data_IF_846693798213
#
_entry.id   IF_846693798213
#
_cell.length_a   1.000
_cell.length_b   1.000
_cell.length_c   1.000
_cell.angle_alpha   90.00
_cell.angle_beta   90.00
_cell.angle_gamma   90.00
#
_symmetry.space_group_name_H-M   'P 1'
#
loop_
_entity.id
_entity.type
_entity.pdbx_description
1 polymer ?
#
# COMPACT_ATOMS: atom_id res chain seq x y z
N UNK A 1 -11.40 25.93 -26.22
CA UNK A 1 -11.66 24.22 -25.84
C UNK A 1 -10.82 24.13 -24.81
N UNK A 2 -11.10 23.26 -24.51
CA UNK A 2 -10.26 22.67 -22.98
C UNK A 2 -9.89 21.23 -23.17
N UNK A 3 -8.63 20.60 -22.59
CA UNK A 3 -8.17 19.28 -22.27
C UNK A 3 -7.99 19.06 -21.67
N UNK A 4 -8.64 18.03 -20.46
CA UNK A 4 -8.57 16.88 -19.65
C UNK A 4 -7.61 15.71 -19.00
N UNK A 5 -7.04 15.93 -18.48
CA UNK A 5 -6.12 14.88 -17.98
C UNK A 5 -5.97 13.91 -16.63
N UNK A 6 -6.42 12.68 -17.38
CA UNK A 6 -7.05 11.93 -16.06
C UNK A 6 -5.97 11.06 -15.72
N UNK A 7 -5.66 10.91 -14.61
CA UNK A 7 -5.06 10.00 -13.79
C UNK A 7 -5.50 8.79 -13.58
N UNK A 8 -6.47 8.09 -14.48
CA UNK A 8 -6.66 6.98 -14.77
C UNK A 8 -6.23 5.98 -15.85
N UNK A 9 -6.60 4.74 -16.08
CA UNK A 9 -6.42 3.66 -17.07
C UNK A 9 -7.64 2.62 -17.01
N UNK A 10 -7.94 2.80 -18.21
CA UNK A 10 -9.12 1.64 -18.50
C UNK A 10 -8.82 0.16 -18.16
N UNK A 11 -7.71 -0.42 -17.86
CA UNK A 11 -7.58 -1.48 -17.00
C UNK A 11 -7.81 -1.56 -15.44
N UNK A 12 -7.69 -0.39 -14.87
CA UNK A 12 -7.92 0.06 -13.52
C UNK A 12 -9.63 0.44 -13.32
N UNK A 13 -10.59 0.92 -14.40
CA UNK A 13 -11.51 1.67 -14.26
C UNK A 13 -12.53 0.85 -14.26
N UNK A 14 -14.07 0.97 -14.34
CA UNK A 14 -15.10 0.45 -14.96
C UNK A 14 -14.89 0.84 -16.80
N UNK A 15 -15.42 0.31 -17.63
CA UNK A 15 -15.40 0.91 -18.75
C UNK A 15 -16.74 2.19 -18.90
N UNK A 16 -15.66 3.17 -19.14
CA UNK A 16 -16.78 5.12 -19.44
C UNK A 16 -16.39 5.24 -20.63
N UNK A 17 -17.66 6.24 -21.37
CA UNK A 17 -17.29 6.78 -22.30
C UNK A 17 -16.81 7.80 -22.65
N UNK A 18 -15.08 8.03 -23.28
CA UNK A 18 -14.27 9.33 -22.66
C UNK A 18 -14.75 10.52 -23.63
N UNK A 19 -15.02 11.88 -23.57
CA UNK A 19 -15.01 12.28 -24.69
C UNK A 19 -13.85 13.16 -25.27
N UNK A 20 -13.48 13.30 -26.63
CA UNK A 20 -12.41 13.72 -27.58
C UNK A 20 -11.34 13.90 -26.94
N UNK A 21 -11.52 15.21 -25.84
CA UNK A 21 -10.73 16.12 -24.90
C UNK A 21 -10.15 15.47 -23.48
N UNK A 22 -10.91 14.06 -23.45
CA UNK A 22 -10.70 13.73 -22.37
C UNK A 22 -9.38 12.61 -22.15
N UNK A 23 -8.10 12.28 -21.86
CA UNK A 23 -7.38 12.05 -22.17
C UNK A 23 -6.79 11.10 -20.95
N UNK A 24 -6.53 9.66 -20.86
CA UNK A 24 -6.05 8.72 -20.08
C UNK A 24 -5.00 9.13 -19.91
N UNK A 25 -4.17 9.25 -18.81
CA UNK A 25 -2.59 9.59 -17.91
C UNK A 25 -2.54 8.80 -16.78
N UNK A 26 -2.56 7.51 -16.86
CA UNK A 26 -3.03 6.93 -15.66
C UNK A 26 -1.20 6.96 -15.19
N UNK A 27 -1.32 7.09 -13.68
CA UNK A 27 -0.14 6.08 -12.92
C UNK A 27 1.13 7.60 -13.07
N UNK A 28 0.52 9.10 -13.27
CA UNK A 28 2.02 10.20 -13.59
C UNK A 28 2.76 9.68 -12.14
N UNK A 29 2.19 9.50 -11.26
CA UNK A 29 2.89 9.61 -9.90
C UNK A 29 4.34 8.94 -9.95
N UNK A 30 3.65 7.26 -10.51
CA UNK A 30 4.70 6.04 -9.91
C UNK A 30 5.92 6.58 -10.59
N UNK A 31 7.14 5.53 -10.21
CA UNK A 31 8.51 5.78 -10.55
C UNK A 31 8.75 4.72 -9.98
N UNK A 32 10.00 4.08 -11.01
CA UNK A 32 10.88 3.04 -10.74
C UNK A 32 11.16 3.41 -9.12
N UNK A 33 11.36 1.62 -8.33
CA UNK A 33 11.66 1.97 -6.93
C UNK A 33 13.24 2.31 -6.74
N UNK A 34 13.18 3.26 -5.77
CA UNK A 34 14.87 3.44 -5.74
C UNK A 34 15.34 3.01 -4.16
N UNK A 35 16.77 2.74 -4.01
CA UNK A 35 16.85 2.35 -2.89
C UNK A 35 16.34 2.26 -1.44
N UNK A 36 16.00 1.27 -0.37
CA UNK A 36 15.53 1.58 0.53
C UNK A 36 16.37 2.28 1.48
N UNK A 37 16.06 2.90 2.92
CA UNK A 37 16.54 3.05 3.68
C UNK A 37 16.89 2.02 4.75
N UNK A 38 18.43 2.24 5.55
CA UNK A 38 18.61 1.09 5.72
C UNK A 38 18.28 0.02 6.55
N UNK A 39 17.82 0.89 7.28
CA UNK A 39 17.16 0.12 8.63
C UNK A 39 15.88 -0.77 7.59
N UNK A 40 14.77 -0.65 6.98
CA UNK A 40 14.14 -0.92 5.88
C UNK A 40 14.31 -1.89 5.04
N UNK A 41 15.60 -1.50 4.74
CA UNK A 41 16.37 -2.66 3.92
C UNK A 41 16.85 -4.05 4.41
N UNK A 42 17.46 -3.68 5.74
CA UNK A 42 18.14 -4.33 6.38
C UNK A 42 17.34 -5.28 7.13
N UNK A 43 15.53 -4.85 6.97
CA UNK A 43 14.69 -6.02 8.11
C UNK A 43 14.33 -6.39 7.00
N UNK A 44 14.00 -6.03 5.78
CA UNK A 44 13.14 -6.82 4.45
C UNK A 44 14.62 -8.03 3.49
N UNK A 45 15.62 -7.80 4.39
CA UNK A 45 16.59 -8.84 3.70
C UNK A 45 16.36 -9.60 4.01
N UNK A 46 16.88 -11.05 3.36
CA UNK A 46 16.33 -12.26 3.29
C UNK A 46 15.81 -13.04 2.58
N UNK A 47 15.35 -14.25 3.03
CA UNK A 47 14.43 -15.03 1.73
C UNK A 47 12.37 -14.94 2.64
N UNK A 48 12.51 -14.30 3.70
CA UNK A 48 10.98 -14.49 3.82
C UNK A 48 10.41 -13.56 2.94
N UNK A 49 9.36 -13.95 2.48
CA UNK A 49 8.21 -13.03 2.12
C UNK A 49 8.08 -11.78 2.90
N UNK A 50 7.55 -10.77 2.32
CA UNK A 50 7.53 -8.94 3.06
C UNK A 50 6.03 -8.99 2.68
N UNK A 51 5.15 -8.62 3.60
CA UNK A 51 3.82 -8.27 3.61
C UNK A 51 4.05 -6.87 4.01
N UNK A 52 3.76 -5.70 2.94
CA UNK A 52 3.68 -4.36 3.65
C UNK A 52 2.05 -3.89 3.63
N UNK A 53 1.64 -3.10 4.88
CA UNK A 53 0.12 -2.72 5.46
C UNK A 53 0.58 -1.33 5.47
N UNK A 54 -0.07 -0.75 4.48
CA UNK A 54 -0.44 0.91 4.44
C UNK A 54 -2.21 1.44 4.46
N UNK A 55 -2.37 1.91 5.82
CA UNK A 55 -3.88 2.80 5.31
C UNK A 55 -3.92 4.06 5.11
N UNK A 56 -2.60 4.21 4.10
CA UNK A 56 -2.18 6.13 3.55
C UNK A 56 -2.39 6.98 5.26
N UNK A 57 -2.36 8.04 4.80
CA UNK A 57 -2.10 9.39 5.80
C UNK A 57 -3.24 9.31 6.67
N UNK A 58 -4.26 9.31 6.06
CA UNK A 58 -5.99 10.20 6.97
C UNK A 58 -6.13 8.49 7.66
N UNK A 59 -6.55 7.55 7.35
CA UNK A 59 -6.65 6.32 8.08
C UNK A 59 -5.14 6.10 9.02
N UNK A 60 -5.56 6.83 10.35
CA UNK A 60 -4.11 6.49 11.08
C UNK A 60 -4.68 4.93 11.48
N UNK A 61 -3.85 4.08 11.82
CA UNK A 61 -3.62 2.46 12.83
C UNK A 61 -4.07 2.83 14.06
N UNK A 62 -3.71 4.43 14.29
CA UNK A 62 -3.72 4.63 16.04
C UNK A 62 -4.92 4.79 16.30
N UNK A 63 -5.85 5.27 15.44
CA UNK A 63 -7.19 4.97 15.66
C UNK A 63 -8.05 4.12 15.22
N UNK A 64 -7.58 2.95 14.79
CA UNK A 64 -8.00 1.78 14.49
C UNK A 64 -8.31 0.81 16.23
N UNK A 65 -9.52 0.35 16.25
CA UNK A 65 -9.92 0.01 17.30
C UNK A 65 -8.71 -1.30 18.59
N UNK A 66 -8.22 -1.13 19.57
CA UNK A 66 -7.50 -1.94 19.81
C UNK A 66 -7.60 -3.19 19.55
N UNK A 67 -9.11 -3.82 19.30
CA UNK A 67 -9.20 -5.11 18.98
C UNK A 67 -8.51 -5.68 17.95
N UNK A 68 -8.91 -4.57 16.82
CA UNK A 68 -8.29 -5.20 15.86
C UNK A 68 -6.71 -5.01 15.11
N UNK A 69 -6.06 -4.12 16.17
CA UNK A 69 -4.54 -3.97 16.20
C UNK A 69 -3.92 -5.24 16.69
N UNK A 70 -4.37 -5.73 17.78
CA UNK A 70 -4.06 -6.88 18.56
C UNK A 70 -4.41 -8.37 17.92
N UNK A 71 -5.36 -8.19 17.12
CA UNK A 71 -5.92 -9.19 16.13
C UNK A 71 -4.65 -8.72 15.29
N UNK A 72 -4.43 -8.24 14.14
CA UNK A 72 -3.02 -8.01 13.35
C UNK A 72 -2.02 -8.41 13.64
N UNK A 73 -1.85 -7.88 14.92
CA UNK A 73 -0.09 -8.52 15.66
C UNK A 73 -0.20 -9.86 15.64
N UNK A 74 -1.49 -10.94 16.51
CA UNK A 74 -1.49 -11.61 16.86
C UNK A 74 -1.27 -13.07 15.34
N UNK A 75 -2.24 -12.46 14.20
CA UNK A 75 -1.98 -13.10 13.06
C UNK A 75 -0.95 -12.95 12.43
N UNK A 76 -0.03 -11.78 12.40
CA UNK A 76 1.40 -11.89 11.81
C UNK A 76 2.31 -12.45 12.62
N UNK A 77 2.15 -12.41 13.74
CA UNK A 77 3.12 -13.12 14.71
C UNK A 77 3.66 -14.45 14.86
N UNK A 78 1.76 -15.22 14.21
CA UNK A 78 2.33 -16.77 13.94
C UNK A 78 2.44 -17.15 12.34
N UNK A 79 2.76 -15.87 11.68
CA UNK A 79 2.51 -16.19 10.18
C UNK A 79 4.07 -15.94 9.44
N UNK A 80 4.66 -17.32 8.70
CA UNK A 80 6.39 -17.25 8.25
C UNK A 80 6.35 -16.08 7.46
N UNK A 81 5.63 -14.88 7.66
CA UNK A 81 5.94 -13.20 6.76
C UNK A 81 6.63 -12.44 7.85
N UNK A 82 7.06 -11.56 7.08
CA UNK A 82 7.98 -10.46 7.80
C UNK A 82 6.98 -9.33 7.46
N UNK A 83 6.63 -8.48 8.46
CA UNK A 83 5.38 -7.30 8.53
C UNK A 83 5.93 -6.18 8.19
N UNK A 84 6.39 -5.44 7.44
CA UNK A 84 6.27 -3.64 7.31
C UNK A 84 4.96 -3.40 7.47
N UNK A 85 4.30 -2.42 8.73
CA UNK A 85 3.63 -2.02 8.87
C UNK A 85 3.10 -0.55 8.91
N UNK A 86 2.86 0.55 8.40
CA UNK A 86 2.96 2.33 8.52
C UNK A 86 1.67 1.95 9.99
N UNK A 87 2.52 2.66 10.79
CA UNK A 87 1.61 3.12 12.36
C UNK A 87 2.06 4.00 12.63
N UNK A 88 1.07 5.28 13.10
CA UNK A 88 1.76 6.55 13.84
C UNK A 88 1.86 6.44 15.42
N UNK A 89 2.46 5.57 15.99
CA UNK A 89 2.42 5.19 17.46
C UNK A 89 4.01 5.04 17.20
N UNK A 90 4.59 4.46 18.82
CA UNK A 90 5.55 3.54 19.06
C UNK A 90 5.53 2.66 19.75
N UNK A 91 5.87 1.20 19.52
CA UNK A 91 5.47 0.08 20.12
C UNK A 91 6.53 -0.63 20.76
N UNK A 92 6.37 -1.47 22.17
CA UNK A 92 7.88 -2.46 22.26
C UNK A 92 7.19 -3.14 22.48
N UNK A 93 6.25 -3.78 22.24
CA UNK A 93 5.21 -4.94 22.19
C UNK A 93 5.32 -5.93 21.46
N UNK A 94 5.89 -5.55 20.20
CA UNK A 94 6.11 -5.93 18.49
C UNK A 94 6.64 -7.32 18.73
N UNK A 95 6.49 -8.34 18.00
CA UNK A 95 7.32 -9.45 17.31
C UNK A 95 7.97 -9.09 16.59
N UNK A 96 9.92 -9.59 16.41
CA UNK A 96 11.09 -9.24 15.61
C UNK A 96 10.14 -9.10 14.43
N UNK A 97 9.48 -10.10 13.44
CA UNK A 97 8.81 -10.00 12.36
C UNK A 97 7.97 -9.17 12.18
N UNK A 98 7.56 -8.33 12.85
CA UNK A 98 6.98 -6.89 12.87
C UNK A 98 7.51 -5.49 12.64
N UNK A 99 7.98 -4.78 12.04
CA UNK A 99 8.40 -3.42 11.61
C UNK A 99 7.10 -2.56 11.65
N UNK A 100 7.17 -1.48 12.54
CA UNK A 100 6.31 -0.32 12.53
C UNK A 100 7.17 1.12 12.30
N UNK A 101 6.87 2.01 11.02
CA UNK A 101 7.10 3.16 11.47
C UNK A 101 5.69 3.92 11.38
N UNK A 102 5.97 5.53 11.36
CA UNK A 102 5.19 6.42 11.16
C UNK A 102 4.84 6.87 9.53
N UNK A 103 6.34 6.44 8.36
CA UNK A 103 6.37 6.79 7.32
C UNK A 103 7.12 6.52 6.95
N UNK A 104 6.88 5.82 5.71
CA UNK A 104 7.47 4.31 5.09
C UNK A 104 7.90 4.72 3.52
N UNK A 105 8.44 4.89 2.29
CA UNK A 105 8.54 4.66 1.09
C UNK A 105 7.91 3.86 0.44
N UNK A 106 6.31 4.27 -0.13
CA UNK A 106 5.20 3.44 -0.67
C UNK A 106 6.09 2.52 -1.58
N UNK A 107 6.41 3.46 -3.16
CA UNK A 107 6.93 3.00 -4.08
C UNK A 107 8.10 1.99 -3.96
N UNK A 108 8.95 2.23 -2.98
CA UNK A 108 10.11 1.92 -3.21
C UNK A 108 10.21 0.44 -2.08
N UNK A 109 9.05 -0.04 -1.48
CA UNK A 109 8.68 -1.01 -0.90
C UNK A 109 8.25 -1.70 -1.50
N UNK A 110 6.74 -1.53 -2.38
CA UNK A 110 6.49 -1.80 -3.50
C UNK A 110 7.21 -2.60 -4.13
N UNK A 111 8.01 -1.72 -4.82
CA UNK A 111 9.07 -2.32 -6.22
C UNK A 111 10.43 -3.23 -5.03
N UNK A 112 10.76 -3.43 -4.26
CA UNK A 112 11.06 -4.48 -3.42
C UNK A 112 10.95 -5.95 -3.80
N UNK A 113 11.87 -7.18 -4.44
CA UNK A 113 11.31 -8.23 -5.10
C UNK A 113 10.60 -9.25 -3.62
N UNK A 114 11.03 -9.14 -2.52
CA UNK A 114 10.70 -9.74 -1.16
C UNK A 114 9.18 -9.20 -1.01
N UNK A 115 8.77 -8.17 -1.60
CA UNK A 115 7.36 -7.55 -0.99
C UNK A 115 6.67 -8.51 -2.02
N UNK A 116 5.75 -9.04 -1.22
CA UNK A 116 4.43 -9.94 -1.95
C UNK A 116 3.02 -9.86 -2.00
N UNK A 117 2.69 -9.05 -1.07
CA UNK A 117 1.90 -8.27 -0.68
C UNK A 117 1.14 -6.91 -0.12
N UNK A 118 0.34 -6.24 -0.60
CA UNK A 118 0.09 -5.06 -0.02
C UNK A 118 -1.04 -5.22 0.46
N UNK A 119 -1.51 -4.48 1.73
CA UNK A 119 -2.91 -4.77 2.83
C UNK A 119 -2.87 -2.93 2.41
N UNK A 120 -3.78 -2.76 1.55
CA UNK A 120 -4.34 -1.47 1.07
C UNK A 120 -5.42 -1.23 1.76
N UNK A 121 -5.85 0.77 1.58
CA UNK A 121 -6.36 1.17 2.02
C UNK A 121 -7.73 1.26 0.22
N UNK A 122 -6.77 0.75 -0.18
CA UNK A 122 -7.13 1.00 -1.73
C UNK A 122 -7.56 2.63 -2.40
N UNK A 123 -6.55 3.17 -1.74
CA UNK A 123 -7.04 4.74 -2.85
C UNK A 123 -6.24 4.57 -4.14
N UNK A 124 -6.96 5.70 -4.87
CA UNK A 124 -6.74 5.54 -6.50
C UNK A 124 -5.20 5.80 -6.33
N UNK A 125 -4.11 6.25 -5.74
CA UNK A 125 -2.70 6.36 -6.07
C UNK A 125 -2.32 5.02 -6.00
N UNK A 126 -2.38 4.82 -4.39
CA UNK A 126 -1.69 3.36 -3.80
C UNK A 126 -2.35 2.05 -4.52
N UNK A 127 -3.59 2.21 -5.23
CA UNK A 127 -3.81 1.25 -6.16
C UNK A 127 -3.03 0.89 -7.63
N UNK A 128 -2.59 2.17 -8.05
CA UNK A 128 -1.91 2.42 -9.51
C UNK A 128 -0.29 2.29 -8.91
N UNK A 129 0.05 2.44 -7.83
CA UNK A 129 1.42 2.10 -7.36
C UNK A 129 1.60 0.94 -7.08
N UNK A 130 0.97 0.14 -6.47
CA UNK A 130 0.97 -1.40 -6.40
C UNK A 130 0.58 -2.06 -7.97
N UNK A 131 -0.25 -1.85 -9.03
CA UNK A 131 -0.22 -2.29 -10.15
C UNK A 131 1.23 -1.82 -10.59
N UNK A 132 1.63 -0.87 -10.61
CA UNK A 132 3.04 -0.27 -11.30
C UNK A 132 4.55 -1.47 -11.17
N UNK A 133 3.87 -1.88 -9.80
CA UNK A 133 5.32 -2.60 -9.10
C UNK A 133 4.82 -4.01 -9.12
N UNK A 134 3.56 -4.28 -9.68
CA UNK A 134 3.00 -5.97 -10.26
C UNK A 134 2.89 -6.61 -8.72
N UNK A 135 2.47 -5.95 -7.53
CA UNK A 135 2.61 -6.13 -6.32
C UNK A 135 0.93 -6.63 -5.92
N UNK A 136 0.64 -7.76 -5.67
CA UNK A 136 -1.09 -8.19 -5.63
C UNK A 136 -1.33 -7.67 -4.02
N UNK A 137 -2.72 -7.30 -4.05
CA UNK A 137 -3.26 -6.49 -3.27
C UNK A 137 -4.36 -7.00 -2.06
N UNK A 138 -4.13 -6.92 -0.88
CA UNK A 138 -5.65 -7.69 -0.07
C UNK A 138 -6.07 -6.23 0.23
N UNK A 139 -7.34 -5.73 -0.22
CA UNK A 139 -8.11 -5.03 -0.31
C UNK A 139 -8.64 -4.40 1.48
N UNK A 140 -8.78 -3.61 2.27
CA UNK A 140 -9.29 -3.36 3.21
C UNK A 140 -9.62 -1.78 3.46
N UNK A 141 -10.86 -1.32 2.47
CA UNK A 141 -11.62 -0.11 2.44
C UNK A 141 -11.57 0.61 3.91
N UNK A 142 -11.68 1.71 3.60
CA UNK A 142 -12.62 2.67 4.89
C UNK A 142 -13.22 3.67 4.99
N UNK A 143 -12.94 4.70 3.40
CA UNK A 143 -14.10 5.68 3.41
C UNK A 143 -13.76 5.80 1.59
N UNK A 144 -14.89 7.20 1.31
CA UNK A 144 -15.03 7.84 0.81
C UNK A 144 -14.78 6.77 -0.96
N UNK A 145 -13.86 6.74 -1.72
CA UNK A 145 -13.98 6.15 -3.49
C UNK A 145 -13.51 4.88 -2.96
N UNK A 146 -12.63 4.02 -1.34
CA UNK A 146 -11.91 2.94 -1.42
C UNK A 146 -12.84 1.86 -1.62
N UNK A 147 -13.99 1.87 -0.83
CA UNK A 147 -14.64 0.64 -1.58
C UNK A 147 -14.85 0.43 -2.88
N UNK A 148 -15.32 1.19 -3.59
CA UNK A 148 -15.54 1.10 -5.12
C UNK A 148 -14.15 0.68 -6.01
N UNK A 149 -12.91 1.17 -5.43
CA UNK A 149 -11.81 0.91 -6.13
C UNK A 149 -11.28 -0.51 -6.02
N UNK A 150 -11.97 -0.98 -4.25
CA UNK A 150 -11.75 -2.55 -4.02
C UNK A 150 -12.45 -3.34 -5.27
N UNK A 151 -13.53 -3.09 -5.59
CA UNK A 151 -14.04 -4.08 -6.44
C UNK A 151 -13.98 -4.70 -7.68
#
# INVERSE_FOLDING_TARGET
QSLVLLNSHFSLSTPLPLLPAQIEVGGMHCRPGKPLPKDINDFVAGKEPVVYFSLGSYAKGTTMPLLYQKMFVSAFSKLPYKLLWKFEAERDDLPKNIMIKHWMPQQDILAHPNVKLFISHCGMLSTQEAMFHATPVLALPVFVDQPKNAQ
#
